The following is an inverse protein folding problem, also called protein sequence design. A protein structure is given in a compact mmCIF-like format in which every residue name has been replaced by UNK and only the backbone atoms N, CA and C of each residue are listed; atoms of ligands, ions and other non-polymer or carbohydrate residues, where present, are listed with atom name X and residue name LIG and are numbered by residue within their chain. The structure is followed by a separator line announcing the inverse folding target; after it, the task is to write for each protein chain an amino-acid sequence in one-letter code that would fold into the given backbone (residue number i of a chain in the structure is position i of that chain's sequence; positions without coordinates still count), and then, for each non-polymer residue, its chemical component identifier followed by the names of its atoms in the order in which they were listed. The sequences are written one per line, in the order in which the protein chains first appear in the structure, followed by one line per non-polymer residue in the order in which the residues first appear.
data_IF_738862448847
#
_entry.id   IF_738862448847
#
_cell.length_a   1.000
_cell.length_b   1.000
_cell.length_c   1.000
_cell.angle_alpha   90.00
_cell.angle_beta   90.00
_cell.angle_gamma   90.00
#
_symmetry.space_group_name_H-M   'P 1'
#
loop_
_entity.id
_entity.type
_entity.pdbx_description
1 polymer ?
#
# COMPACT_ATOMS: atom_id res chain seq x y z
N UNK A 1 -20.84 2.30 -13.36
CA UNK A 1 -20.00 3.39 -12.88
C UNK A 1 -19.77 3.29 -11.41
N UNK A 2 -18.18 3.43 -10.76
CA UNK A 2 -17.99 2.80 -9.82
C UNK A 2 -17.39 4.03 -8.97
N UNK A 3 -17.85 3.83 -8.05
CA UNK A 3 -17.78 5.47 -7.07
C UNK A 3 -17.50 4.43 -5.55
N UNK A 4 -16.43 5.64 -4.87
CA UNK A 4 -15.82 5.10 -3.66
C UNK A 4 -15.71 6.43 -2.40
N UNK A 5 -14.67 6.39 -1.83
CA UNK A 5 -14.26 7.41 -1.13
C UNK A 5 -12.77 8.20 -1.68
N UNK A 6 -12.71 9.49 -2.35
CA UNK A 6 -11.90 9.92 -2.57
C UNK A 6 -10.55 10.20 -1.57
N UNK A 7 -9.63 9.43 -1.96
CA UNK A 7 -8.22 9.86 -0.92
C UNK A 7 -7.33 10.76 -1.35
N UNK A 8 -7.09 10.87 -2.77
CA UNK A 8 -6.15 11.89 -3.67
C UNK A 8 -6.80 12.31 -5.05
N UNK A 9 -6.79 13.86 -4.81
CA UNK A 9 -7.58 14.25 -6.29
C UNK A 9 -6.49 14.46 -7.31
N UNK A 10 -7.66 14.03 -8.33
CA UNK A 10 -6.81 14.22 -9.59
C UNK A 10 -7.40 13.08 -11.13
N UNK A 11 -6.75 13.51 -11.99
CA UNK A 11 -7.54 12.47 -13.37
C UNK A 11 -6.20 11.30 -13.56
N UNK A 12 -6.81 10.10 -13.87
CA UNK A 12 -5.75 9.14 -14.73
C UNK A 12 -6.38 8.50 -15.59
N UNK A 13 -5.55 7.83 -16.56
CA UNK A 13 -5.95 7.31 -17.76
C UNK A 13 -4.69 6.67 -18.00
N UNK A 14 -5.18 5.26 -18.17
CA UNK A 14 -4.22 3.89 -18.21
C UNK A 14 -5.00 2.80 -18.26
N UNK A 15 -4.06 1.84 -18.38
CA UNK A 15 -4.44 0.22 -18.34
C UNK A 15 -4.95 -0.19 -17.16
N UNK A 16 -5.86 -0.61 -16.53
CA UNK A 16 -6.28 -1.32 -15.32
C UNK A 16 -4.60 -2.83 -15.12
N UNK A 17 -3.89 -2.49 -14.14
CA UNK A 17 -3.22 -3.65 -13.43
C UNK A 17 -3.84 -4.24 -12.19
N UNK A 18 -4.78 -5.29 -12.20
CA UNK A 18 -5.22 -5.86 -11.52
C UNK A 18 -4.77 -6.86 -10.55
N UNK A 19 -4.42 -6.78 -9.34
CA UNK A 19 -3.79 -7.47 -8.01
C UNK A 19 -4.79 -8.49 -7.76
N UNK A 20 -4.88 -9.65 -8.32
CA UNK A 20 -5.01 -10.55 -7.71
C UNK A 20 -4.49 -11.44 -6.85
N UNK A 21 -4.80 -11.58 -5.76
CA UNK A 21 -4.47 -12.24 -5.13
C UNK A 21 -4.74 -13.98 -4.89
N UNK A 22 -4.44 -14.68 -5.47
CA UNK A 22 -4.41 -16.00 -5.05
C UNK A 22 -4.63 -16.48 -3.79
N UNK A 23 -5.86 -17.15 -3.27
CA UNK A 23 -5.65 -17.27 -2.19
C UNK A 23 -5.04 -18.55 -1.05
N UNK A 24 -4.79 -18.62 -0.08
CA UNK A 24 -3.51 -19.28 0.59
C UNK A 24 -4.73 -20.61 1.04
N UNK A 25 -4.43 -21.66 0.57
CA UNK A 25 -4.74 -22.95 0.73
C UNK A 25 -4.28 -23.58 1.89
N UNK A 26 -4.33 -23.36 2.96
CA UNK A 26 -3.53 -23.73 4.00
C UNK A 26 -3.99 -25.59 4.61
N UNK A 27 -3.53 -26.13 4.56
CA UNK A 27 -3.62 -27.83 4.39
C UNK A 27 -3.39 -27.92 5.89
N UNK A 28 -4.90 -28.46 6.74
CA UNK A 28 -5.17 -28.86 7.91
C UNK A 28 -4.72 -30.18 7.99
N UNK A 29 -3.99 -31.38 7.14
CA UNK A 29 -3.93 -32.62 7.44
C UNK A 29 -2.71 -32.75 8.15
N UNK A 30 -2.70 -33.97 9.30
CA UNK A 30 -1.88 -34.12 10.02
C UNK A 30 -0.52 -35.05 8.96
N UNK A 31 0.96 -34.49 9.31
CA UNK A 31 1.85 -35.06 8.05
C UNK A 31 2.69 -35.97 9.01
N UNK A 32 3.35 -37.37 8.13
CA UNK A 32 3.62 -38.63 9.01
C UNK A 32 5.01 -37.92 9.56
N UNK A 33 5.12 -38.71 10.22
CA UNK A 33 6.72 -38.85 11.13
C UNK A 33 7.90 -38.35 10.30
N UNK A 34 7.84 -39.23 9.09
CA UNK A 34 8.91 -38.98 7.76
C UNK A 34 8.52 -37.97 7.14
N UNK A 35 7.92 -37.22 6.91
CA UNK A 35 7.78 -35.68 6.71
C UNK A 35 8.15 -34.43 7.41
N UNK A 36 8.82 -34.99 9.02
CA UNK A 36 8.27 -33.68 10.11
C UNK A 36 9.82 -32.85 9.40
N UNK A 37 11.03 -33.76 9.16
CA UNK A 37 12.40 -32.78 8.84
C UNK A 37 11.76 -32.18 7.55
N UNK A 38 11.28 -32.63 6.30
CA UNK A 38 10.93 -31.73 5.42
C UNK A 38 9.73 -30.69 5.18
N UNK A 39 9.13 -30.90 6.48
CA UNK A 39 8.37 -29.31 6.66
C UNK A 39 8.99 -28.35 7.33
N UNK A 40 9.98 -29.09 8.15
CA UNK A 40 10.86 -27.52 8.87
C UNK A 40 11.81 -27.30 7.78
N UNK A 41 12.21 -28.18 7.16
CA UNK A 41 13.18 -27.28 6.32
C UNK A 41 12.16 -26.76 4.95
N UNK A 42 11.55 -27.02 4.82
CA UNK A 42 9.92 -26.52 3.68
C UNK A 42 9.76 -24.59 5.11
N UNK A 43 9.48 -24.72 5.66
CA UNK A 43 9.66 -24.05 6.60
C UNK A 43 10.77 -22.79 6.89
N UNK A 44 11.96 -23.15 6.94
CA UNK A 44 13.53 -22.76 6.87
C UNK A 44 13.58 -21.92 5.40
N UNK A 45 13.72 -22.61 4.55
CA UNK A 45 13.37 -22.12 3.06
C UNK A 45 12.52 -21.00 2.91
N UNK A 46 11.62 -21.23 3.12
CA UNK A 46 10.29 -19.94 3.23
C UNK A 46 10.28 -18.98 4.04
N UNK A 47 10.98 -19.11 5.02
CA UNK A 47 11.36 -17.91 5.73
C UNK A 47 12.66 -16.95 5.23
N UNK A 48 13.38 -17.96 5.09
CA UNK A 48 14.54 -17.33 4.16
C UNK A 48 14.27 -16.29 2.95
N UNK A 49 13.35 -17.30 2.28
CA UNK A 49 13.32 -16.57 1.01
C UNK A 49 12.56 -15.18 1.49
N UNK A 50 11.53 -15.56 2.23
CA UNK A 50 10.46 -13.84 2.81
C UNK A 50 11.60 -12.78 3.44
N UNK A 51 12.47 -13.41 4.54
CA UNK A 51 13.70 -12.23 4.94
C UNK A 51 14.55 -11.74 3.76
N UNK A 52 14.66 -12.73 2.74
CA UNK A 52 15.66 -11.89 1.63
C UNK A 52 14.83 -10.80 0.83
N UNK A 53 13.36 -11.64 0.59
CA UNK A 53 12.74 -10.69 0.02
C UNK A 53 11.94 -8.95 0.46
N UNK A 54 11.97 -9.22 2.01
CA UNK A 54 11.64 -8.09 2.93
C UNK A 54 13.12 -7.23 2.81
N UNK A 55 13.92 -7.50 2.59
CA UNK A 55 15.44 -7.25 2.82
C UNK A 55 15.58 -5.77 1.63
N UNK A 56 15.31 -6.44 -0.13
CA UNK A 56 15.03 -6.28 -0.84
C UNK A 56 14.21 -4.92 -0.78
N UNK A 57 13.12 -4.77 0.04
CA UNK A 57 11.87 -3.98 -0.05
C UNK A 57 12.10 -2.80 1.18
N UNK A 58 13.16 -3.23 2.18
CA UNK A 58 13.61 -2.02 2.91
C UNK A 58 14.56 -1.41 2.32
N UNK A 59 15.77 -2.08 1.56
CA UNK A 59 16.49 -0.97 0.69
C UNK A 59 15.98 -0.36 0.09
N UNK A 60 14.22 -0.96 -0.81
CA UNK A 60 14.13 -0.01 -1.63
C UNK A 60 13.40 1.14 -1.22
N UNK A 61 12.53 0.55 0.14
CA UNK A 61 11.89 1.30 0.70
C UNK A 61 12.40 2.64 1.34
N UNK A 62 13.87 2.86 1.78
CA UNK A 62 14.92 3.48 2.14
C UNK A 62 15.36 4.62 0.92
N UNK A 63 16.21 4.35 -0.22
CA UNK A 63 15.64 4.93 -0.95
C UNK A 63 14.45 5.70 -1.47
N UNK A 64 13.17 5.12 -1.67
CA UNK A 64 12.09 5.74 -2.45
C UNK A 64 11.11 6.51 -1.53
N UNK A 65 11.60 6.38 -0.36
CA UNK A 65 10.68 7.35 0.78
C UNK A 65 11.15 7.31 1.91
N UNK A 66 12.67 7.29 2.31
CA UNK A 66 13.52 7.47 3.20
C UNK A 66 13.85 6.44 4.93
N UNK A 67 14.71 6.94 5.22
CA UNK A 67 14.99 5.95 6.91
C UNK A 67 13.78 5.72 7.53
N UNK A 68 12.49 6.86 7.68
CA UNK A 68 11.67 6.55 8.38
C UNK A 68 10.81 5.20 7.83
N UNK A 69 10.52 4.71 6.79
CA UNK A 69 9.78 3.90 6.21
C UNK A 69 10.59 2.27 6.20
N UNK A 70 12.28 2.97 6.00
CA UNK A 70 12.78 1.63 6.29
C UNK A 70 12.74 1.31 7.56
N UNK A 71 12.64 1.84 8.54
CA UNK A 71 12.94 1.18 9.41
C UNK A 71 11.59 0.31 10.36
N UNK A 72 10.59 0.88 9.32
CA UNK A 72 9.43 -0.36 9.69
C UNK A 72 9.13 -1.75 8.91
N UNK A 73 10.12 -1.77 7.93
CA UNK A 73 10.56 -2.74 7.36
C UNK A 73 11.64 -3.83 8.17
N UNK A 74 12.49 -2.76 8.58
CA UNK A 74 13.52 -2.74 9.54
C UNK A 74 12.84 -4.06 10.99
N UNK A 75 11.83 -3.74 11.59
CA UNK A 75 11.13 -4.24 12.07
C UNK A 75 9.55 -5.63 12.50
N UNK A 76 9.95 -5.54 10.63
CA UNK A 76 8.89 -6.58 9.95
C UNK A 76 10.26 -7.96 9.71
N UNK A 77 11.23 -7.70 9.61
CA UNK A 77 12.61 -8.63 9.31
C UNK A 77 12.72 -9.18 10.62
N UNK A 78 12.75 -8.09 11.72
CA UNK A 78 13.21 -8.54 12.69
C UNK A 78 12.15 -9.72 13.44
N UNK A 79 11.10 -8.85 13.49
CA UNK A 79 9.55 -10.16 14.18
C UNK A 79 9.77 -11.40 13.30
N UNK A 80 10.16 -11.37 11.90
CA UNK A 80 10.09 -12.98 10.83
C UNK A 80 11.34 -13.26 11.68
N UNK A 81 12.58 -12.62 12.21
CA UNK A 81 13.39 -13.48 12.33
C UNK A 81 13.56 -13.79 13.89
N UNK A 82 12.70 -13.12 14.86
CA UNK A 82 12.61 -14.13 15.70
C UNK A 82 12.57 -15.45 16.35
N UNK A 83 13.28 -15.53 17.25
CA UNK A 83 13.99 -17.06 17.68
C UNK A 83 12.93 -17.89 18.09
N UNK A 84 12.04 -16.77 18.53
CA UNK A 84 11.08 -17.68 19.34
C UNK A 84 9.64 -17.77 18.67
N UNK A 85 9.45 -17.32 17.51
CA UNK A 85 8.43 -17.78 16.44
C UNK A 85 9.30 -18.44 15.97
N UNK A 86 10.30 -19.02 16.19
CA UNK A 86 10.51 -20.08 14.76
C UNK A 86 10.68 -21.22 15.47
N UNK A 87 11.14 -21.25 17.18
CA UNK A 87 10.65 -22.57 18.03
C UNK A 87 9.70 -23.10 18.25
N UNK A 88 8.65 -21.89 18.03
CA UNK A 88 7.23 -22.31 18.08
C UNK A 88 6.25 -22.56 16.75
N UNK A 89 6.74 -22.54 16.21
CA UNK A 89 6.55 -23.10 14.72
C UNK A 89 7.17 -24.38 14.38
N UNK A 90 8.54 -24.72 14.96
CA UNK A 90 8.88 -25.69 14.63
C UNK A 90 8.45 -26.78 15.60
N UNK A 91 8.19 -26.53 16.85
CA UNK A 91 7.38 -27.17 18.01
C UNK A 91 6.04 -27.63 17.68
N UNK A 92 5.46 -27.06 16.58
CA UNK A 92 4.10 -27.43 16.21
C UNK A 92 4.02 -28.54 14.87
N UNK A 93 5.16 -28.31 14.01
CA UNK A 93 5.56 -28.99 12.81
C UNK A 93 5.79 -30.60 13.94
N UNK A 94 6.60 -30.41 15.10
CA UNK A 94 7.47 -31.87 15.56
C UNK A 94 6.30 -32.31 16.34
N UNK A 95 5.84 -31.74 17.11
CA UNK A 95 4.91 -32.40 18.55
C UNK A 95 3.31 -32.46 18.02
N UNK A 96 2.68 -31.86 17.15
CA UNK A 96 1.32 -31.62 16.50
C UNK A 96 1.71 -32.28 15.18
N UNK A 97 2.47 -32.18 14.60
CA UNK A 97 2.65 -33.34 13.30
C UNK A 97 1.70 -32.55 12.05
N UNK A 98 1.62 -31.37 11.96
CA UNK A 98 1.08 -29.93 11.33
C UNK A 98 1.87 -29.82 10.14
N UNK A 99 1.51 -29.72 9.01
CA UNK A 99 2.26 -29.10 7.83
C UNK A 99 3.06 -27.44 8.31
N UNK A 100 3.58 -27.00 7.43
CA UNK A 100 4.75 -25.63 7.86
C UNK A 100 4.06 -24.88 7.55
N UNK A 101 3.01 -24.83 6.63
CA UNK A 101 1.66 -23.33 6.54
C UNK A 101 0.72 -23.85 7.31
N UNK A 102 0.05 -25.09 7.75
CA UNK A 102 -0.67 -23.97 9.30
C UNK A 102 -0.31 -23.83 10.45
N UNK A 103 0.84 -24.39 10.59
CA UNK A 103 1.74 -24.25 11.77
C UNK A 103 2.25 -22.94 12.09
N UNK A 104 2.77 -22.15 10.61
CA UNK A 104 3.29 -21.02 10.27
C UNK A 104 1.84 -19.79 10.75
N UNK A 105 0.68 -20.43 10.20
CA UNK A 105 -0.72 -19.84 10.20
C UNK A 105 -1.09 -19.63 11.75
N UNK A 106 -1.22 -20.40 12.69
CA UNK A 106 -1.63 -21.25 13.71
C UNK A 106 -0.96 -19.76 14.86
N UNK A 107 0.56 -19.61 14.55
CA UNK A 107 1.45 -18.46 15.35
C UNK A 107 1.62 -17.18 15.31
N UNK A 108 1.38 -16.91 13.79
CA UNK A 108 1.18 -15.98 13.47
C UNK A 108 0.02 -15.19 13.84
N UNK A 109 -1.32 -16.44 13.22
CA UNK A 109 -2.87 -15.62 13.59
C UNK A 109 -3.30 -15.23 15.24
N UNK A 110 -2.35 -16.02 15.88
CA UNK A 110 -2.46 -15.74 17.38
C UNK A 110 -1.42 -14.53 17.93
N UNK A 111 -0.22 -14.10 17.21
CA UNK A 111 -0.14 -13.18 17.69
C UNK A 111 -0.58 -11.93 17.34
N UNK A 112 -0.91 -11.82 16.18
CA UNK A 112 -1.85 -10.85 15.44
C UNK A 112 -3.27 -10.68 16.64
N UNK A 113 -4.13 -11.96 16.53
CA UNK A 113 -5.32 -11.77 17.32
C UNK A 113 -5.00 -11.21 19.02
N UNK A 114 -3.42 -11.51 19.39
CA UNK A 114 -3.15 -10.94 20.70
C UNK A 114 -3.16 -9.40 20.96
N UNK A 115 -2.63 -9.21 20.01
CA UNK A 115 -2.54 -7.73 19.56
C UNK A 115 -3.73 -6.54 19.32
N UNK A 116 -4.47 -7.18 18.92
CA UNK A 116 -5.79 -7.09 18.08
C UNK A 116 -6.83 -6.54 19.28
N UNK A 117 -6.71 -7.78 20.66
CA UNK A 117 -7.42 -7.55 21.82
C UNK A 117 -7.21 -6.84 22.98
N UNK A 118 -5.84 -5.98 22.35
CA UNK A 118 -5.52 -4.82 23.24
C UNK A 118 -6.44 -3.19 22.54
N UNK A 119 -6.74 -2.74 23.42
CA UNK A 119 -7.68 -1.44 23.36
C UNK A 119 -7.00 -0.28 23.02
N UNK A 120 -5.62 -0.56 22.06
CA UNK A 120 -4.87 0.48 21.57
C UNK A 120 -4.77 0.30 19.69
N UNK A 121 -5.47 1.83 19.08
CA UNK A 121 -5.65 2.01 17.46
C UNK A 121 -4.19 1.65 16.89
N UNK A 122 -3.14 2.12 17.64
CA UNK A 122 -1.69 1.88 17.59
C UNK A 122 -1.22 0.41 16.92
N UNK A 123 -1.80 -0.37 18.23
CA UNK A 123 -1.24 -2.09 18.25
C UNK A 123 -2.09 -2.67 17.34
N UNK A 124 -3.32 -2.44 17.52
CA UNK A 124 -4.36 -3.12 16.26
C UNK A 124 -3.77 -2.70 14.98
N UNK A 125 -2.95 -1.23 14.54
CA UNK A 125 -2.21 -1.18 13.40
C UNK A 125 -1.24 -2.22 12.70
N UNK A 126 -0.35 -2.38 14.33
CA UNK A 126 0.92 -3.65 14.18
C UNK A 126 0.03 -4.97 14.10
N UNK A 127 -0.73 -5.88 14.40
CA UNK A 127 -1.71 -6.82 14.38
C UNK A 127 -1.85 -7.15 12.62
N UNK A 128 -2.03 -5.51 11.57
CA UNK A 128 -2.21 -5.83 10.69
C UNK A 128 -0.98 -6.02 9.67
N UNK A 129 0.02 -5.76 10.25
CA UNK A 129 1.30 -5.88 10.08
C UNK A 129 1.63 -7.17 9.88
N UNK A 130 1.62 -7.90 11.25
CA UNK A 130 2.03 -9.02 11.20
C UNK A 130 1.27 -10.36 10.68
N UNK A 131 -0.02 -9.76 9.98
CA UNK A 131 -0.47 -10.63 9.56
C UNK A 131 -0.03 -10.34 7.93
N UNK A 132 0.29 -9.20 7.63
CA UNK A 132 1.26 -9.37 5.97
C UNK A 132 2.11 -9.90 6.06
N UNK A 133 2.90 -9.77 6.77
CA UNK A 133 4.27 -10.64 7.26
C UNK A 133 3.91 -12.19 7.00
N UNK A 134 2.46 -12.49 8.02
CA UNK A 134 2.25 -14.11 7.82
C UNK A 134 1.87 -14.45 6.41
N UNK A 135 0.92 -13.65 5.90
CA UNK A 135 0.79 -14.15 4.12
C UNK A 135 1.96 -14.45 3.46
N UNK A 136 2.59 -12.98 3.52
CA UNK A 136 3.76 -13.38 2.62
C UNK A 136 5.22 -14.63 3.23
N UNK A 137 5.20 -14.97 4.12
CA UNK A 137 5.59 -16.21 4.77
C UNK A 137 4.97 -17.76 4.13
N UNK A 138 3.61 -17.45 4.00
CA UNK A 138 2.66 -18.71 4.00
C UNK A 138 2.78 -18.51 2.33
N UNK A 139 2.88 -17.64 1.44
CA UNK A 139 2.88 -17.74 -0.15
C UNK A 139 4.49 -17.99 -0.47
N UNK A 140 5.30 -17.73 0.12
CA UNK A 140 6.70 -18.36 0.33
C UNK A 140 6.97 -19.83 0.42
N UNK A 141 6.60 -20.44 1.85
CA UNK A 141 6.63 -21.58 2.01
C UNK A 141 5.65 -22.81 1.14
N UNK A 142 4.10 -21.88 0.44
CA UNK A 142 3.36 -22.76 -0.80
C UNK A 142 4.20 -22.55 -1.81
N UNK A 143 5.21 -21.83 -2.35
CA UNK A 143 5.79 -21.37 -3.09
C UNK A 143 4.97 -20.81 -4.47
N UNK A 144 4.61 -19.98 -3.84
CA UNK A 144 3.24 -19.03 -4.76
C UNK A 144 3.69 -17.86 -5.04
N UNK A 145 3.62 -17.36 -6.30
CA UNK A 145 3.49 -16.48 -7.21
C UNK A 145 3.94 -14.99 -6.58
N UNK A 146 4.92 -14.04 -6.04
CA UNK A 146 4.55 -13.22 -5.12
C UNK A 146 4.58 -11.89 -6.46
N UNK A 147 3.67 -11.27 -6.39
CA UNK A 147 3.40 -10.34 -7.50
C UNK A 147 4.72 -8.59 -7.57
N UNK A 148 5.11 -8.93 -7.93
CA UNK A 148 6.43 -7.92 -7.74
C UNK A 148 5.79 -6.57 -8.51
N UNK A 149 5.45 -5.82 -7.50
CA UNK A 149 4.69 -4.25 -7.85
C UNK A 149 5.88 -3.38 -9.00
N UNK A 150 7.27 -3.25 -8.30
CA UNK A 150 8.49 -2.79 -8.72
C UNK A 150 8.98 -3.19 -10.33
N UNK A 151 8.05 -4.59 -10.97
CA UNK A 151 8.60 -4.71 -12.06
C UNK A 151 7.78 -4.51 -13.22
N UNK A 152 6.82 -3.74 -12.78
CA UNK A 152 6.13 -3.06 -13.67
C UNK A 152 6.93 -1.74 -15.41
N UNK A 153 6.02 -1.99 -15.83
CA UNK A 153 7.15 -1.07 -17.27
C UNK A 153 6.14 -0.78 -17.97
N UNK A 154 4.95 -0.56 -18.30
CA UNK A 154 4.36 0.36 -18.82
C UNK A 154 3.58 0.98 -17.80
N UNK A 155 3.03 2.04 -18.07
CA UNK A 155 2.01 3.09 -17.42
C UNK A 155 0.53 2.16 -16.96
N UNK A 156 0.15 2.45 -15.57
CA UNK A 156 -1.01 1.44 -15.19
C UNK A 156 -1.91 2.03 -13.99
N UNK A 157 -2.79 1.43 -14.28
CA UNK A 157 -3.75 2.33 -12.74
C UNK A 157 -3.84 1.39 -12.15
N UNK A 158 -3.63 1.26 -11.10
CA UNK A 158 -4.01 0.23 -9.95
C UNK A 158 -4.55 -0.31 -9.61
N UNK A 159 -5.09 -1.74 -9.29
CA UNK A 159 -6.58 -2.20 -8.84
C UNK A 159 -6.22 -3.28 -7.73
N UNK A 160 -6.87 -3.26 -6.72
CA UNK A 160 -6.60 -4.35 -5.73
C UNK A 160 -7.85 -4.07 -4.67
N UNK A 161 -7.87 -5.23 -3.83
CA UNK A 161 -9.02 -5.17 -2.64
C UNK A 161 -8.44 -4.41 -2.16
N UNK A 162 -7.35 -4.66 -1.39
CA UNK A 162 -6.33 -3.50 -0.04
C UNK A 162 -5.04 -3.34 -1.00
N UNK A 163 -4.34 -2.69 -0.21
CA UNK A 163 -2.81 -2.34 -0.81
C UNK A 163 -2.23 -2.42 0.89
N UNK A 164 -1.32 -3.51 1.20
CA UNK A 164 -0.79 -3.16 2.15
C UNK A 164 0.72 -2.53 2.42
N UNK A 165 0.91 -1.99 3.11
CA UNK A 165 2.43 -0.79 3.44
C UNK A 165 3.39 -1.37 2.82
N UNK A 166 3.59 -2.81 2.90
CA UNK A 166 4.78 -3.56 2.14
C UNK A 166 4.37 -3.07 0.43
N UNK A 167 3.53 -3.55 -0.43
CA UNK A 167 3.12 -3.39 -1.54
C UNK A 167 2.77 -1.63 -1.89
N UNK A 168 2.97 -1.07 -0.80
CA UNK A 168 2.92 0.47 -1.28
C UNK A 168 4.26 0.73 -1.47
N UNK A 169 4.97 0.62 -0.45
CA UNK A 169 6.66 0.65 -0.41
C UNK A 169 7.24 0.35 -1.75
N UNK A 170 6.63 -0.71 -2.65
CA UNK A 170 7.17 -1.78 -3.96
C UNK A 170 6.86 -0.74 -5.15
N UNK A 171 5.64 0.09 -4.79
CA UNK A 171 4.90 0.92 -5.97
C UNK A 171 6.22 1.57 -6.72
N UNK A 172 6.27 1.52 -8.53
CA UNK A 172 6.74 2.03 -9.26
C UNK A 172 6.00 3.41 -9.46
N UNK A 173 6.59 4.56 -8.62
CA UNK A 173 5.54 5.78 -8.99
C UNK A 173 5.80 6.35 -10.08
N UNK A 174 6.78 5.78 -11.00
CA UNK A 174 6.65 6.67 -12.47
C UNK A 174 5.79 6.35 -13.39
N UNK A 175 5.27 5.03 -13.13
CA UNK A 175 4.63 3.96 -13.81
C UNK A 175 3.35 3.71 -13.24
N UNK A 176 2.80 3.63 -12.05
CA UNK A 176 1.48 3.78 -11.81
C UNK A 176 1.09 4.83 -11.49
N UNK A 177 0.38 5.69 -12.66
CA UNK A 177 -0.81 6.53 -12.55
C UNK A 177 -1.59 6.54 -11.89
N UNK A 178 -1.71 5.96 -10.78
CA UNK A 178 -2.74 6.35 -9.66
C UNK A 178 -3.44 4.65 -9.22
N UNK A 179 -4.02 4.56 -7.78
CA UNK A 179 -4.60 3.34 -7.94
C UNK A 179 -6.18 3.39 -7.16
N UNK A 180 -6.72 2.42 -6.71
CA UNK A 180 -8.17 2.13 -6.80
C UNK A 180 -8.49 0.89 -5.98
N UNK A 181 -9.09 1.03 -4.73
CA UNK A 181 -8.86 -0.60 -3.89
C UNK A 181 -10.63 -0.21 -3.37
N UNK A 182 -11.05 -1.94 -3.14
CA UNK A 182 -12.41 -2.06 -2.90
C UNK A 182 -12.20 -1.70 -1.30
N UNK A 183 -11.35 -2.20 -0.20
CA UNK A 183 -11.37 -1.18 1.19
C UNK A 183 -10.47 -0.41 1.43
N UNK A 184 -10.36 0.25 2.39
CA UNK A 184 -9.42 1.24 2.78
C UNK A 184 -10.28 2.51 3.03
N UNK A 185 -10.37 3.43 3.85
CA UNK A 185 -11.09 4.79 4.36
C UNK A 185 -9.87 5.85 4.13
N UNK A 186 -10.65 7.14 4.72
CA UNK A 186 -9.88 8.79 3.99
C UNK A 186 -8.83 8.18 4.89
N UNK A 187 -8.82 8.00 6.12
CA UNK A 187 -7.72 8.01 7.15
C UNK A 187 -6.75 7.02 7.08
N UNK A 188 -7.02 5.53 6.15
CA UNK A 188 -5.81 4.45 5.80
C UNK A 188 -4.75 4.70 5.59
N UNK A 189 -3.76 4.26 5.80
CA UNK A 189 -2.88 4.29 5.59
C UNK A 189 -2.40 4.20 3.61
N UNK A 190 -2.72 3.65 3.46
CA UNK A 190 -2.57 3.66 1.94
C UNK A 190 -3.24 4.95 1.30
N UNK A 191 -4.77 5.95 1.99
CA UNK A 191 -4.78 7.45 1.41
C UNK A 191 -4.07 8.45 1.77
N UNK A 192 -3.39 8.05 3.12
CA UNK A 192 -2.31 9.04 3.48
C UNK A 192 -0.92 9.02 2.55
N UNK A 193 -0.45 7.95 2.22
CA UNK A 193 0.46 7.97 1.02
C UNK A 193 0.28 8.27 -0.35
N UNK A 194 -1.23 8.03 -0.53
CA UNK A 194 -1.65 8.39 -1.92
C UNK A 194 -1.58 10.17 -1.75
N UNK A 195 -1.74 10.67 -0.99
CA UNK A 195 -1.82 12.78 -0.95
C UNK A 195 -0.17 13.15 -0.94
N UNK A 196 0.50 12.13 0.06
CA UNK A 196 1.86 12.67 0.00
C UNK A 196 2.90 12.12 -1.18
N UNK A 197 1.98 11.24 -2.22
CA UNK A 197 2.69 10.91 -2.93
C UNK A 197 1.83 11.67 -4.54
N UNK A 198 1.29 12.55 -4.15
CA UNK A 198 0.44 13.02 -5.20
C UNK A 198 -0.47 12.25 -6.06
N UNK A 199 -0.66 10.99 -5.98
CA UNK A 199 -1.14 10.34 -6.66
C UNK A 199 -2.74 10.00 -6.57
N UNK A 200 -3.91 10.84 -7.93
CA UNK A 200 -4.98 9.80 -7.63
C UNK A 200 -5.78 8.70 -7.55
N UNK A 201 -6.38 8.65 -6.22
CA UNK A 201 -6.73 7.89 -5.72
C UNK A 201 -7.50 7.68 -5.28
N UNK A 202 -8.61 6.28 -5.36
CA UNK A 202 -9.96 5.99 -4.56
C UNK A 202 -10.00 5.24 -4.52
N UNK A 203 -10.48 4.83 -2.65
CA UNK A 203 -10.70 3.89 -1.75
C UNK A 203 -11.49 3.45 -1.33
N UNK A 204 -12.21 2.59 -0.77
CA UNK A 204 -13.51 1.70 -0.42
C UNK A 204 -14.16 1.95 -1.80
N UNK A 205 -14.10 1.22 -2.63
CA UNK A 205 -15.08 1.18 -3.95
C UNK A 205 -16.00 -0.12 -3.38
N UNK A 206 -15.38 -0.88 -2.65
CA UNK A 206 -16.48 -2.52 -2.66
C UNK A 206 -16.60 -3.72 -3.05
N UNK A 207 -16.51 -2.98 -4.41
CA UNK A 207 -16.55 -4.32 -5.72
C UNK A 207 -15.74 -3.53 -6.94
N UNK A 208 -14.82 -2.91 -6.94
CA UNK A 208 -13.65 -2.86 -8.35
C UNK A 208 -13.49 -3.69 -8.69
N UNK A 209 -12.34 -4.67 -7.99
CA UNK A 209 -11.89 -5.44 -8.12
C UNK A 209 -12.61 -6.94 -9.22
N UNK A 210 -13.91 -6.90 -8.86
CA UNK A 210 -15.03 -7.81 -9.19
C UNK A 210 -15.73 -7.17 -10.29
N UNK A 211 -15.50 -6.25 -10.94
CA UNK A 211 -16.27 -5.27 -12.21
C UNK A 211 -15.01 -4.94 -13.16
N UNK A 212 -13.55 -5.29 -12.80
CA UNK A 212 -12.73 -4.76 -13.85
C UNK A 212 -11.22 -6.05 -13.87
N UNK A 213 -11.16 -5.92 -15.00
CA UNK A 213 -10.10 -7.18 -15.71
C UNK A 213 -8.95 -6.60 -15.65
N UNK A 214 -7.62 -7.16 -16.18
CA UNK A 214 -6.65 -6.48 -16.29
C UNK A 214 -6.03 -6.65 -17.57
N UNK A 215 -5.73 -5.42 -18.02
CA UNK A 215 -5.44 -4.74 -19.21
C UNK A 215 -6.79 -3.57 -19.89
N UNK A 216 -8.40 -3.61 -19.02
CA UNK A 216 -9.05 -3.08 -19.28
C UNK A 216 -8.68 -1.26 -19.11
N UNK A 217 -9.36 -0.80 -20.13
CA UNK A 217 -9.00 0.57 -20.29
C UNK A 217 -9.72 1.98 -19.06
N UNK A 218 -9.14 1.77 -18.28
CA UNK A 218 -10.12 3.00 -16.68
C UNK A 218 -9.60 4.41 -17.01
N UNK A 219 -10.71 5.15 -16.85
CA UNK A 219 -10.09 6.93 -16.26
C UNK A 219 -10.84 6.50 -15.05
N UNK A 220 -9.62 7.05 -14.27
CA UNK A 220 -9.75 7.68 -12.50
C UNK A 220 -9.84 8.86 -12.71
N UNK A 221 -11.00 9.40 -12.30
CA UNK A 221 -11.60 10.94 -11.95
C UNK A 221 -12.28 10.82 -10.40
N UNK A 222 -10.66 11.19 -10.00
CA UNK A 222 -10.42 11.44 -8.57
C UNK A 222 -11.11 12.75 -7.67
N UNK A 223 -11.87 13.60 -8.77
CA UNK A 223 -12.18 14.87 -8.76
C UNK A 223 -13.54 14.71 -8.42
N UNK A 224 -14.52 13.99 -9.29
CA UNK A 224 -15.52 13.78 -9.41
C UNK A 224 -16.14 12.23 -8.80
N UNK A 225 -15.21 11.96 -8.22
CA UNK A 225 -15.25 10.10 -7.24
C UNK A 225 -16.01 9.17 -8.62
N UNK A 226 -15.65 8.93 -9.55
CA UNK A 226 -16.14 8.08 -10.73
C UNK A 226 -14.96 7.17 -11.26
N UNK A 227 -15.03 6.12 -11.28
CA UNK A 227 -14.14 5.15 -12.08
C UNK A 227 -14.61 5.02 -13.53
N UNK A 228 -14.71 5.19 -14.80
CA UNK A 228 -14.77 4.92 -15.96
C UNK A 228 -14.42 3.61 -16.55
N UNK A 229 -15.01 2.21 -16.51
CA UNK A 229 -14.53 1.19 -17.40
C UNK A 229 -14.78 1.28 -18.63
N UNK A 230 -13.26 0.79 -19.45
CA UNK A 230 -13.75 0.77 -21.01
C UNK A 230 -14.68 1.70 -21.65
N UNK A 231 -14.52 3.28 -21.36
CA UNK A 231 -15.31 4.17 -21.72
C UNK A 231 -15.38 4.21 -22.89
N UNK A 232 -16.55 5.25 -24.07
CA UNK A 232 -16.50 5.52 -25.18
C UNK A 232 -15.05 6.53 -25.34
N UNK A 233 -14.89 6.89 -26.84
CA UNK A 233 -13.83 8.09 -26.93
C UNK A 233 -14.63 9.65 -26.86
N UNK A 234 -16.01 9.77 -26.36
CA UNK A 234 -16.43 10.75 -27.00
C UNK A 234 -16.62 11.04 -24.95
N UNK A 235 -16.29 10.09 -24.19
CA UNK A 235 -16.24 9.85 -23.05
C UNK A 235 -14.68 10.74 -22.45
N UNK A 236 -13.54 10.00 -22.78
CA UNK A 236 -12.37 10.27 -23.19
C UNK A 236 -11.84 11.88 -23.92
N UNK A 237 -12.43 12.26 -24.87
CA UNK A 237 -12.33 13.48 -25.02
C UNK A 237 -12.87 14.74 -23.70
N UNK A 238 -14.02 14.17 -23.37
CA UNK A 238 -15.16 15.18 -22.56
C UNK A 238 -13.73 15.14 -21.10
N UNK A 239 -13.26 14.06 -20.82
CA UNK A 239 -12.60 14.02 -19.40
C UNK A 239 -10.99 14.87 -19.49
N UNK A 240 -10.52 14.24 -21.04
CA UNK A 240 -9.28 15.13 -21.12
C UNK A 240 -9.37 16.48 -21.57
N UNK A 241 -10.76 17.21 -21.72
CA UNK A 241 -10.42 18.91 -21.49
C UNK A 241 -10.62 18.99 -20.24
N UNK A 242 -11.67 17.93 -19.19
CA UNK A 242 -11.07 18.36 -17.69
C UNK A 242 -10.18 18.19 -17.10
N UNK A 243 -9.39 17.34 -17.77
CA UNK A 243 -7.75 17.37 -17.05
C UNK A 243 -7.63 18.33 -17.51
N UNK A 244 -7.42 18.91 -18.95
CA UNK A 244 -6.61 19.73 -19.22
C UNK A 244 -7.15 21.54 -18.72
N UNK A 245 -8.76 21.42 -18.04
CA UNK A 245 -8.88 22.52 -17.22
C UNK A 245 -8.28 22.84 -15.75
N UNK A 246 -7.94 21.23 -15.30
CA UNK A 246 -7.64 21.04 -13.63
C UNK A 246 -5.78 21.95 -13.58
N UNK A 247 -5.22 21.13 -15.20
CA UNK A 247 -3.96 21.51 -15.04
C UNK A 247 -4.07 22.92 -15.35
N UNK A 248 -4.87 23.44 -16.17
CA UNK A 248 -4.35 24.94 -16.59
C UNK A 248 -4.59 26.12 -15.36
N UNK A 249 -6.07 25.45 -14.28
CA UNK A 249 -6.34 25.66 -13.16
C UNK A 249 -4.71 26.01 -12.18
N UNK A 250 -4.34 24.84 -11.86
CA UNK A 250 -3.01 24.29 -11.41
C UNK A 250 -2.34 25.35 -11.95
N UNK A 251 -1.52 25.85 -13.45
CA UNK A 251 -0.83 26.51 -13.67
C UNK A 251 -1.13 27.81 -13.38
N UNK A 252 -2.55 28.52 -13.10
CA UNK A 252 -2.93 29.69 -12.87
C UNK A 252 -2.70 29.79 -11.38
N UNK A 253 -2.98 28.90 -10.20
CA UNK A 253 -2.76 28.82 -9.35
C UNK A 253 -0.98 29.06 -8.57
N UNK A 254 -0.78 28.16 -9.97
CA UNK A 254 1.06 28.47 -9.80
C UNK A 254 1.61 29.91 -10.06
N UNK A 255 0.77 30.80 -10.33
CA UNK A 255 1.21 32.08 -10.27
C UNK A 255 1.02 33.22 -8.95
N UNK A 256 0.34 32.51 -8.23
CA UNK A 256 0.12 33.30 -6.60
C UNK A 256 1.16 32.52 -5.58
N UNK A 257 2.02 31.92 -6.04
CA UNK A 257 3.12 30.89 -5.43
C UNK A 257 3.84 32.22 -4.66
N UNK A 258 4.26 33.35 -5.55
CA UNK A 258 4.82 34.13 -4.68
C UNK A 258 4.07 35.42 -4.23
N UNK A 259 3.14 35.38 -4.09
CA UNK A 259 2.31 36.52 -3.79
C UNK A 259 1.56 36.29 -2.12
N UNK A 260 1.76 37.35 -1.50
CA UNK A 260 1.48 37.25 -0.05
C UNK A 260 -0.07 37.10 0.28
N UNK A 261 -0.57 36.07 0.95
CA UNK A 261 -2.20 35.33 1.41
C UNK A 261 -3.05 36.92 1.95
N UNK A 262 -3.16 37.95 1.11
CA UNK A 262 -4.06 39.07 1.37
C UNK A 262 -5.31 39.31 0.86
N UNK A 263 -6.33 39.60 1.88
CA UNK A 263 -7.69 39.29 1.50
C UNK A 263 -8.27 40.98 0.64
N UNK A 264 -9.11 40.36 -0.20
CA UNK A 264 -9.57 41.75 -0.76
C UNK A 264 -9.78 43.00 -0.13
N UNK A 265 -9.93 43.03 1.37
CA UNK A 265 -9.74 44.26 2.12
C UNK A 265 -9.01 44.43 2.75
N UNK A 266 -7.48 43.98 2.60
CA UNK A 266 -6.25 44.13 2.99
C UNK A 266 -5.68 43.46 4.48
N UNK A 267 -6.14 42.51 4.94
CA UNK A 267 -6.05 41.27 5.72
C UNK A 267 -4.36 40.30 5.25
N UNK A 268 -3.79 40.13 5.97
CA UNK A 268 -3.14 39.51 5.84
C UNK A 268 -2.68 38.36 6.77
N UNK A 269 -2.92 37.23 6.00
CA UNK A 269 -2.67 35.84 6.85
C UNK A 269 -1.66 34.89 6.55
N UNK A 270 -0.92 34.29 7.41
CA UNK A 270 0.21 33.30 7.48
C UNK A 270 -0.93 32.33 6.78
N UNK A 271 0.01 31.08 5.38
CA UNK A 271 -0.19 30.04 4.86
C UNK A 271 0.95 29.41 5.04
N UNK A 272 1.01 28.09 5.74
CA UNK A 272 2.23 27.22 5.98
C UNK A 272 1.75 26.05 5.90
N UNK A 273 2.72 25.22 5.37
CA UNK A 273 2.20 24.01 5.22
C UNK A 273 2.62 22.99 6.57
N UNK A 274 2.00 21.43 6.53
CA UNK A 274 2.32 20.53 6.86
C UNK A 274 3.51 19.78 6.74
N UNK A 275 3.97 19.18 7.44
CA UNK A 275 5.01 18.47 6.98
C UNK A 275 5.24 17.40 8.11
N UNK A 276 5.58 15.86 7.54
CA UNK A 276 5.94 14.73 8.51
C UNK A 276 7.37 14.72 8.12
N UNK A 277 8.02 14.70 6.64
CA UNK A 277 9.47 14.40 6.98
C UNK A 277 10.29 15.94 6.14
N UNK A 278 11.42 15.68 5.58
CA UNK A 278 12.04 16.64 5.07
C UNK A 278 11.96 16.37 3.40
N UNK A 279 11.15 15.54 3.05
CA UNK A 279 10.95 15.68 2.08
C UNK A 279 9.93 16.54 1.29
N UNK A 280 8.99 16.35 2.35
CA UNK A 280 7.83 17.12 2.31
C UNK A 280 8.24 18.92 1.80
N UNK A 281 9.51 19.18 1.93
CA UNK A 281 9.48 20.98 1.82
C UNK A 281 9.54 20.85 0.81
N UNK A 282 9.97 20.58 -0.43
CA UNK A 282 10.17 20.34 -1.44
C UNK A 282 8.81 20.90 -1.42
N UNK A 283 7.27 19.87 -1.73
CA UNK A 283 6.30 20.32 -2.07
C UNK A 283 5.70 21.41 -1.27
N UNK A 284 6.09 21.56 -0.07
CA UNK A 284 5.78 22.82 0.27
C UNK A 284 6.38 24.41 -0.19
N UNK A 285 7.66 24.03 -0.32
CA UNK A 285 8.22 24.83 -1.29
C UNK A 285 7.31 25.08 -2.29
N UNK A 286 7.09 24.10 -3.52
CA UNK A 286 6.58 23.94 -4.71
C UNK A 286 5.22 24.89 -4.90
N UNK A 287 4.63 24.57 -3.63
CA UNK A 287 3.18 25.19 -3.41
C UNK A 287 3.14 26.35 -2.79
N UNK A 288 4.45 27.44 -2.46
CA UNK A 288 4.28 28.81 -1.96
C UNK A 288 4.00 28.80 -0.50
N UNK A 289 4.13 27.77 0.08
CA UNK A 289 4.43 28.01 1.69
C UNK A 289 5.03 28.62 2.47
N UNK A 290 4.19 29.71 2.91
CA UNK A 290 4.75 31.04 3.79
C UNK A 290 6.10 30.36 4.76
N UNK A 291 5.82 29.44 5.61
CA UNK A 291 6.94 28.48 6.33
C UNK A 291 5.98 27.29 6.75
N UNK A 292 6.53 26.38 7.86
CA UNK A 292 5.91 25.29 8.38
C UNK A 292 4.93 25.70 9.88
N UNK A 293 3.70 25.56 9.64
CA UNK A 293 2.62 25.74 10.71
C UNK A 293 2.71 24.22 11.36
N UNK A 294 2.83 23.16 11.09
CA UNK A 294 3.07 22.08 11.73
C UNK A 294 4.22 21.26 11.18
N UNK A 295 4.90 20.89 12.40
CA UNK A 295 5.59 19.31 11.68
C UNK A 295 5.46 18.40 12.61
N UNK A 296 5.00 17.13 11.71
CA UNK A 296 4.32 16.04 12.77
C UNK A 296 5.55 15.05 12.78
N UNK A 297 6.23 14.79 14.08
CA UNK A 297 6.74 13.54 14.34
C UNK A 297 6.89 12.49 14.92
N UNK A 298 5.72 12.10 14.64
CA UNK A 298 5.15 10.88 15.10
C UNK A 298 5.72 10.26 13.24
#
# INVERSE_FOLDING_TARGET
MISGILASPGIAFGKALLLKEDEIVIDRKKISADKVDQEVERFLSGRAKASAQLEAIKTKAGETFGEEKEAIFEGHIMLLEDEELEQEIIALIKDKHMTADAAAHEVIEGQATALEELDDEYLKERAADVRDIGKRLLRNILGLAIIDLSAIQEEVILVAADLTPSETAQLNLQKVLGFITDAGGRTSHTSIMARSLELPAIVGTGSVTSQVKNGDYLILDAVNNQVYVNPTNDVIEQLRAVQEQVATEKAELAKLKDLPAITLDGHQVEVCANIGTVRDVEGAERNGAEGVGLYRTE
#
